data_IF_280440426537
#
_entry.id   IF_280440426537
#
_cell.length_a   1.000
_cell.length_b   1.000
_cell.length_c   1.000
_cell.angle_alpha   90.00
_cell.angle_beta   90.00
_cell.angle_gamma   90.00
#
_symmetry.space_group_name_H-M   'P 1'
#
loop_
_entity.id
_entity.type
_entity.pdbx_description
1 polymer ?
#
# COMPACT_ATOMS: atom_id res chain seq x y z
N UNK A 1 -17.01 3.12 8.82
CA UNK A 1 -15.38 3.54 9.92
C UNK A 1 -14.29 3.31 8.77
N UNK A 2 -14.03 1.97 8.25
CA UNK A 2 -12.82 1.61 7.17
C UNK A 2 -13.00 2.47 5.84
N UNK A 3 -13.68 3.06 5.22
CA UNK A 3 -14.00 3.98 4.13
C UNK A 3 -13.39 4.79 4.59
N UNK A 4 -13.45 6.07 5.30
CA UNK A 4 -13.24 7.48 6.22
C UNK A 4 -10.93 6.95 6.34
N UNK A 5 -11.28 5.85 7.24
CA UNK A 5 -9.80 5.34 7.51
C UNK A 5 -8.79 4.85 6.58
N UNK A 6 -9.09 4.26 5.34
CA UNK A 6 -8.51 4.08 4.25
C UNK A 6 -8.05 5.29 3.66
N UNK A 7 -9.26 6.49 3.23
CA UNK A 7 -8.50 7.60 2.38
C UNK A 7 -7.99 8.69 3.76
N UNK A 8 -8.06 8.13 4.66
CA UNK A 8 -6.63 9.33 5.68
C UNK A 8 -6.05 8.47 5.75
N UNK A 9 -5.73 7.61 5.05
CA UNK A 9 -4.82 6.42 5.58
C UNK A 9 -4.57 6.56 7.12
N UNK A 10 -4.98 6.21 7.79
CA UNK A 10 -5.44 6.16 9.50
C UNK A 10 -5.17 4.61 10.27
N UNK A 11 -5.88 4.01 9.48
CA UNK A 11 -5.67 2.04 9.77
C UNK A 11 -6.45 1.65 10.78
N UNK A 12 -7.59 3.15 11.69
CA UNK A 12 -8.69 2.60 12.71
C UNK A 12 -9.20 1.62 12.18
N UNK A 13 -10.03 0.45 12.70
CA UNK A 13 -10.40 -0.39 12.50
C UNK A 13 -11.68 -0.98 13.46
N UNK A 14 -12.60 -1.46 13.46
CA UNK A 14 -13.81 -2.13 14.53
C UNK A 14 -13.19 -3.04 14.91
N UNK A 15 -12.26 -3.86 14.78
CA UNK A 15 -11.85 -5.15 14.78
C UNK A 15 -10.80 -5.67 15.26
N UNK A 16 -10.44 -6.03 16.26
CA UNK A 16 -9.07 -6.63 16.23
C UNK A 16 -8.16 -7.43 15.38
N UNK A 17 -8.88 -8.01 14.52
CA UNK A 17 -8.31 -8.65 13.48
C UNK A 17 -8.07 -7.31 12.17
N UNK A 18 -8.17 -6.26 12.74
CA UNK A 18 -8.84 -5.41 11.41
C UNK A 18 -9.31 -5.88 10.13
N UNK A 19 -8.02 -5.92 8.59
CA UNK A 19 -8.55 -6.32 7.35
C UNK A 19 -8.96 -7.55 7.53
N UNK A 20 -8.28 -8.62 8.09
CA UNK A 20 -7.98 -9.80 8.68
C UNK A 20 -9.90 -10.57 8.85
N UNK A 21 -10.77 -9.75 9.56
CA UNK A 21 -11.71 -10.38 9.91
C UNK A 21 -12.83 -10.17 8.67
N UNK A 22 -12.54 -9.80 7.58
CA UNK A 22 -13.32 -9.68 6.46
C UNK A 22 -13.02 -10.79 5.67
N UNK A 23 -11.88 -11.40 5.41
CA UNK A 23 -11.45 -12.24 4.62
C UNK A 23 -11.91 -12.04 3.15
N UNK A 24 -12.19 -11.15 2.63
CA UNK A 24 -12.81 -10.60 1.45
C UNK A 24 -11.62 -10.19 0.48
N UNK A 25 -11.10 -10.66 -0.68
CA UNK A 25 -10.24 -10.61 -2.17
C UNK A 25 -10.98 -9.23 -2.18
N UNK A 26 -12.25 -9.58 -2.63
CA UNK A 26 -12.70 -7.89 -3.14
C UNK A 26 -12.76 -6.39 -2.32
N UNK A 27 -13.26 -6.95 -0.76
CA UNK A 27 -12.73 -5.84 0.05
C UNK A 27 -11.50 -5.69 0.06
N UNK A 28 -10.42 -6.24 0.24
CA UNK A 28 -9.30 -5.74 0.17
C UNK A 28 -8.60 -5.04 -0.79
N UNK A 29 -8.97 -6.10 -2.77
CA UNK A 29 -8.98 -5.34 -3.45
C UNK A 29 -9.12 -3.62 -3.71
N UNK A 30 -10.50 -3.20 -3.56
CA UNK A 30 -10.86 -1.90 -3.14
C UNK A 30 -9.97 -0.61 -2.72
N UNK A 31 -10.27 -1.65 -1.07
CA UNK A 31 -9.11 -0.87 -0.04
C UNK A 31 -7.48 -0.57 -0.65
N UNK A 32 -6.76 -1.37 -1.58
CA UNK A 32 -5.74 -1.01 -2.01
C UNK A 32 -5.42 -0.12 -2.99
N UNK A 33 -6.78 -0.10 -3.52
CA UNK A 33 -6.71 1.16 -5.30
C UNK A 33 -7.38 2.24 -4.17
N UNK A 34 -8.02 2.56 -3.12
CA UNK A 34 -8.12 3.57 -2.44
C UNK A 34 -6.76 4.21 -1.69
N UNK A 35 -6.35 3.02 -0.98
CA UNK A 35 -4.95 3.73 -0.49
C UNK A 35 -3.78 4.07 -1.30
N UNK A 36 -3.68 3.19 -2.49
CA UNK A 36 -2.95 3.79 -3.13
C UNK A 36 -3.21 5.49 -3.63
N UNK A 37 -4.75 5.76 -4.27
CA UNK A 37 -4.79 7.21 -4.64
C UNK A 37 -4.43 8.22 -3.41
N UNK A 38 -4.84 7.28 -2.28
CA UNK A 38 -4.84 8.38 -1.03
C UNK A 38 -3.20 8.58 -0.61
N UNK A 39 -2.09 7.85 -0.74
CA UNK A 39 -1.10 7.50 -0.66
C UNK A 39 -0.33 8.77 -1.77
N UNK A 40 -0.74 8.93 -3.26
CA UNK A 40 -0.32 9.84 -4.03
C UNK A 40 -0.53 11.09 -3.56
N UNK A 41 -0.23 12.65 -4.91
CA UNK A 41 -0.12 13.82 -4.49
C UNK A 41 -1.54 14.36 -4.74
N UNK A 42 -2.11 14.61 -3.96
CA UNK A 42 -3.51 15.13 -4.51
C UNK A 42 -3.40 16.63 -5.26
N UNK A 43 -2.55 17.70 -5.34
CA UNK A 43 -2.38 18.06 -6.76
C UNK A 43 -2.43 17.07 -8.17
N UNK A 44 -2.02 16.45 -7.57
CA UNK A 44 -1.95 15.62 -9.23
C UNK A 44 -3.17 15.37 -9.35
N UNK A 45 -3.84 14.54 -8.65
CA UNK A 45 -5.52 14.52 -8.40
C UNK A 45 -6.51 15.44 -8.88
N UNK A 46 -6.25 16.53 -8.39
CA UNK A 46 -7.01 17.66 -8.97
C UNK A 46 -6.49 18.16 -10.70
N UNK A 47 -5.24 18.12 -10.94
CA UNK A 47 -4.93 18.58 -12.05
C UNK A 47 -5.67 17.12 -13.13
N UNK A 48 -5.41 15.90 -13.23
CA UNK A 48 -6.22 15.32 -13.55
C UNK A 48 -7.30 15.22 -13.94
N UNK A 49 -8.22 15.53 -13.12
CA UNK A 49 -9.70 16.39 -13.10
C UNK A 49 -10.62 17.06 -13.87
N UNK A 50 -9.10 17.85 -13.40
CA UNK A 50 -9.41 19.13 -14.17
C UNK A 50 -9.36 19.82 -15.13
N UNK A 51 -8.09 18.67 -15.89
CA UNK A 51 -7.98 18.66 -17.11
C UNK A 51 -8.34 17.46 -17.83
N UNK A 52 -9.17 16.44 -17.22
CA UNK A 52 -10.09 15.53 -17.98
C UNK A 52 -9.00 14.28 -18.64
N UNK A 53 -7.81 14.17 -18.28
CA UNK A 53 -6.76 13.70 -18.42
C UNK A 53 -5.77 13.08 -17.91
N UNK A 54 -4.96 11.26 -17.68
CA UNK A 54 -4.19 10.93 -17.50
C UNK A 54 -2.84 11.72 -17.37
N UNK A 55 -2.95 12.30 -18.59
CA UNK A 55 -1.37 12.91 -18.56
C UNK A 55 -0.27 13.64 -17.45
N UNK A 56 -1.42 14.39 -16.32
CA UNK A 56 -0.60 14.88 -14.92
C UNK A 56 0.04 13.28 -14.27
N UNK A 57 -0.26 12.15 -14.18
CA UNK A 57 0.02 11.00 -13.52
C UNK A 57 1.03 10.73 -14.38
N UNK A 58 1.10 10.49 -15.39
CA UNK A 58 2.26 10.41 -16.48
C UNK A 58 3.78 11.07 -16.70
N UNK A 59 3.39 12.58 -16.09
CA UNK A 59 4.48 13.83 -15.72
C UNK A 59 4.91 13.73 -14.68
N UNK A 60 3.78 13.10 -13.63
CA UNK A 60 4.68 13.11 -12.26
C UNK A 60 5.71 11.96 -12.12
N UNK A 61 6.76 12.29 -11.99
CA UNK A 61 8.02 11.49 -11.84
C UNK A 61 7.61 10.92 -10.15
N UNK A 62 7.07 11.49 -9.05
CA UNK A 62 7.34 10.79 -7.53
C UNK A 62 5.73 9.86 -7.61
N UNK A 63 4.65 9.93 -8.45
CA UNK A 63 3.56 9.28 -8.79
C UNK A 63 4.37 7.69 -8.99
N UNK A 64 4.93 8.05 -9.85
CA UNK A 64 5.67 6.75 -10.95
C UNK A 64 6.72 6.21 -10.02
N UNK A 65 7.74 7.02 -9.42
CA UNK A 65 8.86 6.47 -8.11
C UNK A 65 8.05 5.57 -7.45
N UNK A 66 6.61 5.91 -6.67
CA UNK A 66 5.80 5.59 -5.56
C UNK A 66 5.40 4.07 -6.03
N UNK A 67 4.70 4.18 -7.26
CA UNK A 67 3.63 2.79 -7.46
C UNK A 67 5.01 1.91 -8.08
N UNK A 68 6.00 2.43 -8.67
CA UNK A 68 7.34 1.45 -8.81
C UNK A 68 8.05 0.72 -7.26
N UNK A 69 7.87 1.26 -7.04
CA UNK A 69 8.56 1.48 -4.90
C UNK A 69 7.86 0.15 -4.92
N UNK A 70 6.64 0.06 -4.84
CA UNK A 70 5.35 -0.46 -3.98
C UNK A 70 5.07 -2.00 -4.63
N UNK A 71 4.60 -2.06 -6.10
CA UNK A 71 4.76 -3.00 -6.79
C UNK A 71 6.08 -4.02 -6.78
N UNK A 72 7.18 -3.24 -6.51
CA UNK A 72 8.49 -4.24 -7.15
C UNK A 72 8.15 -5.03 -5.65
N UNK A 73 8.32 -4.18 -4.59
CA UNK A 73 8.23 -4.50 -3.10
C UNK A 73 7.13 -5.58 -3.05
N UNK A 74 5.55 -5.70 -3.64
CA UNK A 74 5.04 -6.71 -3.76
C UNK A 74 5.49 -7.93 -4.62
N UNK A 75 5.88 -7.84 -5.33
CA UNK A 75 6.09 -9.04 -6.34
C UNK A 75 7.52 -9.66 -5.59
N UNK A 76 8.45 -8.93 -4.78
CA UNK A 76 9.77 -9.83 -4.40
C UNK A 76 9.14 -9.90 -2.94
N UNK A 77 8.77 -9.55 -2.16
CA UNK A 77 7.69 -10.36 -0.70
C UNK A 77 6.90 -11.39 -1.15
N UNK A 78 6.20 -11.38 -2.34
CA UNK A 78 4.90 -12.33 -2.29
C UNK A 78 6.25 -13.69 -3.12
N UNK A 79 7.13 -13.28 -3.89
CA UNK A 79 7.81 -14.45 -4.60
C UNK A 79 8.66 -14.86 -3.24
N UNK A 80 8.80 -14.18 -2.27
CA UNK A 80 10.11 -14.81 -0.93
C UNK A 80 8.66 -15.77 -0.16
N UNK A 81 7.58 -15.04 0.15
CA UNK A 81 6.57 -15.93 0.60
C UNK A 81 6.55 -17.14 0.23
N UNK A 82 6.08 -17.49 -1.07
CA UNK A 82 5.88 -18.74 -1.78
C UNK A 82 6.99 -19.63 -1.69
N UNK A 83 8.68 -19.25 -2.42
CA UNK A 83 9.56 -19.73 -2.03
C UNK A 83 10.07 -20.20 -0.60
N UNK A 84 9.57 -19.80 0.29
CA UNK A 84 9.89 -19.92 1.68
C UNK A 84 8.61 -20.97 1.81
N UNK A 85 7.93 -21.31 1.00
CA UNK A 85 6.39 -22.43 1.18
C UNK A 85 5.49 -21.48 2.46
N UNK A 86 5.23 -20.58 2.93
CA UNK A 86 4.50 -19.33 3.69
C UNK A 86 3.31 -19.52 3.40
N UNK A 87 2.90 -19.58 2.11
CA UNK A 87 2.00 -19.81 1.17
C UNK A 87 1.97 -21.00 -0.07
N UNK A 88 0.94 -22.03 0.31
CA UNK A 88 1.32 -22.75 -0.61
C UNK A 88 0.62 -22.48 -2.31
N UNK A 89 0.08 -21.17 -2.33
CA UNK A 89 -0.37 -21.06 -4.05
C UNK A 89 0.39 -19.31 -4.19
N UNK A 90 1.26 -19.02 -4.98
CA UNK A 90 1.67 -17.33 -5.73
C UNK A 90 0.26 -16.89 -5.29
N UNK A 91 -0.65 -16.65 -6.02
CA UNK A 91 -2.14 -16.19 -5.84
C UNK A 91 -2.24 -15.51 -4.48
N UNK A 92 -2.15 -16.65 -3.26
CA UNK A 92 -2.73 -16.34 -1.85
C UNK A 92 -1.25 -15.35 -1.65
N UNK A 93 -0.18 -15.82 -1.72
CA UNK A 93 0.95 -14.86 -1.42
C UNK A 93 1.26 -13.21 -1.59
N UNK A 94 0.67 -13.44 -3.27
CA UNK A 94 0.36 -11.71 -3.91
C UNK A 94 -0.47 -11.02 -3.26
N UNK A 95 -1.90 -11.87 -2.66
CA UNK A 95 -2.68 -10.95 -2.19
C UNK A 95 -2.60 -10.23 -1.57
N UNK A 96 -2.16 -11.51 0.01
CA UNK A 96 -1.64 -10.96 1.10
C UNK A 96 -0.55 -10.12 1.00
N UNK A 97 0.55 -10.38 0.27
CA UNK A 97 1.99 -9.72 0.41
C UNK A 97 1.26 -8.15 -0.16
N UNK A 98 0.38 -7.92 -1.46
CA UNK A 98 -0.01 -6.39 -1.57
C UNK A 98 -0.93 -5.63 -0.66
N UNK A 99 -1.43 -5.98 -0.02
CA UNK A 99 -2.73 -5.92 0.84
C UNK A 99 -2.07 -5.09 2.29
N UNK A 100 -0.83 -6.02 2.34
CA UNK A 100 -0.04 -5.50 3.65
C UNK A 100 1.20 -4.48 3.20
N UNK A 101 1.90 -4.67 2.31
CA UNK A 101 2.69 -3.95 1.80
C UNK A 101 2.27 -2.98 1.25
N UNK A 102 1.09 -2.47 0.73
CA UNK A 102 0.36 -1.14 0.99
C UNK A 102 -0.13 -0.64 1.86
N UNK A 103 -0.42 -0.85 2.74
CA UNK A 103 -1.38 -0.33 3.90
C UNK A 103 0.07 0.12 4.66
N UNK A 104 1.23 -0.64 4.58
CA UNK A 104 2.28 0.27 5.27
C UNK A 104 2.83 0.72 4.78
N UNK A 105 3.47 0.76 3.39
CA UNK A 105 3.92 1.58 2.81
C UNK A 105 3.35 3.48 2.48
N UNK A 106 1.59 2.88 2.83
CA UNK A 106 0.92 4.15 2.71
C UNK A 106 0.73 5.04 4.06
N UNK A 107 1.47 4.22 4.67
CA UNK A 107 1.53 3.96 6.34
C UNK A 107 -0.02 4.23 7.14
N UNK A 108 -0.99 3.61 6.18
CA UNK A 108 -2.15 2.86 6.60
C UNK A 108 -2.44 2.27 7.82
N UNK A 109 -2.03 1.38 8.04
CA UNK A 109 -1.54 0.68 9.31
C UNK A 109 -2.96 -0.74 9.44
N UNK A 110 -3.58 -0.71 8.13
CA UNK A 110 -4.13 -1.97 8.22
C UNK A 110 -3.55 -3.38 7.70
N UNK A 111 -4.21 -4.77 8.72
CA UNK A 111 -3.38 -5.88 8.36
C UNK A 111 -4.55 -6.59 7.97
N UNK A 112 -4.01 -7.69 6.73
CA UNK A 112 -5.19 -8.75 6.41
C UNK A 112 -4.60 -10.30 7.14
N UNK A 113 -3.53 -10.23 7.30
CA UNK A 113 -2.76 -11.36 7.75
C UNK A 113 -1.83 -11.05 9.10
N UNK A 114 -1.25 -11.95 10.13
CA UNK A 114 -0.45 -11.65 10.62
C UNK A 114 1.01 -11.69 10.05
N UNK A 115 1.80 -10.57 9.41
CA UNK A 115 2.79 -10.96 8.95
C UNK A 115 4.31 -10.66 10.11
N UNK A 116 4.02 -11.09 11.35
CA UNK A 116 4.67 -11.12 12.25
C UNK A 116 5.53 -13.03 11.90
N UNK A 117 5.06 -13.82 11.20
CA UNK A 117 4.66 -14.86 10.97
C UNK A 117 6.14 -15.20 9.66
N UNK A 118 5.87 -14.03 8.71
CA UNK A 118 7.17 -14.13 7.50
C UNK A 118 8.40 -13.58 8.27
N UNK A 119 9.06 -13.69 6.37
CA UNK A 119 10.62 -13.79 6.74
C UNK A 119 10.87 -12.52 7.20
N UNK A 120 11.72 -12.66 8.16
CA UNK A 120 12.38 -10.71 8.59
C UNK A 120 12.46 -9.99 8.09
N UNK A 121 12.82 -10.26 6.30
CA UNK A 121 12.85 -9.48 5.43
C UNK A 121 12.09 -8.59 5.11
N UNK A 122 10.96 -9.01 5.00
CA UNK A 122 9.29 -8.84 4.67
C UNK A 122 8.62 -7.38 5.50
N UNK A 123 8.92 -7.71 7.24
CA UNK A 123 8.62 -6.49 7.72
C UNK A 123 9.94 -5.07 7.78
N UNK A 124 10.81 -5.93 7.68
CA UNK A 124 12.34 -4.56 7.21
C UNK A 124 12.03 -3.98 6.47
N UNK A 125 11.76 -4.38 5.22
CA UNK A 125 11.62 -3.89 3.77
C UNK A 125 9.80 -3.18 3.64
N UNK A 126 9.08 -3.61 4.59
CA UNK A 126 7.70 -3.05 4.67
C UNK A 126 8.19 -1.21 5.57
N UNK A 127 8.99 -1.52 6.95
CA UNK A 127 9.12 -0.42 7.33
C UNK A 127 10.35 0.80 6.70
N UNK A 128 10.91 0.11 5.75
CA UNK A 128 11.71 1.16 5.22
C UNK A 128 11.04 1.72 3.82
N UNK A 129 9.52 1.01 3.24
CA UNK A 129 8.84 1.71 2.44
C UNK A 129 7.83 2.83 3.52
N UNK A 130 7.48 2.08 4.33
CA UNK A 130 6.91 3.46 5.60
C UNK A 130 7.70 4.38 5.27
N UNK A 131 8.88 4.16 6.19
CA UNK A 131 9.73 5.44 5.88
C UNK A 131 10.02 6.78 5.02
N UNK A 132 10.34 6.16 3.52
CA UNK A 132 10.74 6.71 2.63
C UNK A 132 9.62 6.80 1.64
N UNK A 133 8.61 5.82 1.41
CA UNK A 133 7.74 5.81 0.01
C UNK A 133 6.32 7.00 0.07
N UNK A 134 6.21 7.55 1.07
CA UNK A 134 5.13 8.97 0.91
C UNK A 134 5.38 9.60 0.15
N UNK A 135 4.32 10.62 -0.82
CA UNK A 135 4.30 11.37 -1.87
C UNK A 135 3.88 12.45 -1.20
N UNK A 136 4.62 13.66 -1.60
CA UNK A 136 4.09 15.29 -0.98
C UNK A 136 3.15 15.39 -1.44
N UNK A 137 2.36 15.87 -0.33
CA UNK A 137 1.11 16.50 -0.55
C UNK A 137 -0.08 15.03 -0.92
N UNK A 138 0.30 14.18 -0.21
CA UNK A 138 -0.80 12.91 0.41
C UNK A 138 -1.40 13.19 1.93
N UNK A 139 -2.14 12.14 2.33
CA UNK A 139 -2.22 11.88 3.55
C UNK A 139 -1.90 11.02 4.24
N UNK A 140 -0.41 10.47 3.77
CA UNK A 140 0.45 9.23 4.35
C UNK A 140 1.69 10.23 5.21
N UNK A 141 2.05 9.32 6.24
CA UNK A 141 2.88 9.92 7.14
C UNK A 141 4.32 9.73 6.31
N UNK A 142 5.38 9.73 7.21
CA UNK A 142 7.00 9.47 6.91
C UNK A 142 7.64 10.37 6.23
N UNK A 143 9.09 10.50 5.80
CA UNK A 143 9.49 11.80 5.21
C UNK A 143 9.04 11.50 3.69
N UNK A 144 8.82 12.39 2.88
CA UNK A 144 8.59 12.89 1.61
C UNK A 144 9.15 12.65 0.24
N UNK A 145 8.68 12.08 -0.50
CA UNK A 145 9.85 11.43 -1.63
C UNK A 145 10.96 12.58 -2.18
N UNK A 146 10.35 13.95 -2.07
CA UNK A 146 11.07 15.33 -2.45
C UNK A 146 12.08 15.63 -1.40
N UNK A 147 12.24 14.58 -0.51
CA UNK A 147 12.81 15.14 0.14
C UNK A 147 14.49 14.42 0.74
N UNK A 148 14.50 13.13 0.09
CA UNK A 148 15.22 11.89 -0.34
C UNK A 148 15.95 12.57 -1.94
#
# INVERSE_FOLDING_TARGET
MHSFTTMSLGGFSTHDASYGYFNSPLLESISIIFMLIAGMNFTTHFLALSKQSVQPYRQDWEARGFLAAILSSVLIIAVLLWVNGVYPELATALRYAAFNVVSIATTTGFASTDYNTWTIFAPVLMLLLCATASSAGSTGGGIKMIRN
#
